data_IF_296262423241
#
_entry.id   IF_296262423241
#
_cell.length_a   1.000
_cell.length_b   1.000
_cell.length_c   1.000
_cell.angle_alpha   90.00
_cell.angle_beta   90.00
_cell.angle_gamma   90.00
#
_symmetry.space_group_name_H-M   'P 1'
#
loop_
_entity.id
_entity.type
_entity.pdbx_description
1 polymer ?
#
# COMPACT_ATOMS: atom_id res chain seq x y z
N UNK A 1 1.42 -31.22 8.24
CA UNK A 1 2.51 -30.33 7.11
C UNK A 1 1.37 -29.22 6.74
N UNK A 2 1.92 -28.03 6.23
CA UNK A 2 0.48 -26.76 5.95
C UNK A 2 0.10 -27.40 4.22
N UNK A 3 -0.64 -27.59 3.62
CA UNK A 3 -1.31 -28.04 2.69
C UNK A 3 -1.75 -26.57 1.68
N UNK A 4 -1.17 -26.44 0.50
CA UNK A 4 -1.98 -25.88 -0.21
C UNK A 4 -3.40 -25.93 -0.64
N UNK A 5 -4.28 -25.24 0.20
CA UNK A 5 -5.77 -25.76 0.19
C UNK A 5 -6.79 -25.26 -0.99
N UNK A 6 -6.09 -24.24 -1.64
CA UNK A 6 -6.42 -23.73 -2.77
C UNK A 6 -5.72 -23.97 -4.52
N UNK A 7 -4.65 -25.08 -4.02
CA UNK A 7 -4.07 -25.56 -5.01
C UNK A 7 -3.70 -24.65 -6.04
N UNK A 8 -2.94 -23.45 -5.75
CA UNK A 8 -2.26 -22.15 -6.11
C UNK A 8 -1.01 -22.43 -6.46
N UNK A 9 -0.12 -23.59 -6.15
CA UNK A 9 1.07 -23.86 -6.30
C UNK A 9 1.41 -23.25 -7.82
N UNK A 10 2.77 -22.31 -7.98
CA UNK A 10 3.14 -21.96 -9.27
C UNK A 10 2.80 -20.31 -9.55
N UNK A 11 1.64 -20.23 -8.62
CA UNK A 11 0.84 -18.81 -8.85
C UNK A 11 1.51 -17.97 -8.34
N UNK A 12 2.22 -18.25 -7.06
CA UNK A 12 2.16 -17.44 -5.65
C UNK A 12 3.56 -17.71 -5.13
N UNK A 13 4.67 -17.19 -5.68
CA UNK A 13 6.21 -17.39 -5.62
C UNK A 13 6.65 -17.57 -3.86
N UNK A 14 5.94 -16.63 -3.14
CA UNK A 14 6.22 -16.89 -1.39
C UNK A 14 5.56 -17.35 -1.12
N UNK A 15 4.32 -18.14 -1.42
CA UNK A 15 3.63 -19.29 -0.72
C UNK A 15 4.16 -20.59 -1.18
N UNK A 16 5.02 -20.54 -2.40
CA UNK A 16 5.70 -21.52 -2.80
C UNK A 16 7.21 -21.54 -2.39
N UNK A 17 7.77 -21.18 -2.21
CA UNK A 17 9.08 -21.08 -1.36
C UNK A 17 9.23 -21.05 0.14
N UNK A 18 7.87 -20.54 0.57
CA UNK A 18 7.37 -20.92 1.98
C UNK A 18 6.89 -22.73 2.24
N UNK A 19 6.20 -22.87 1.42
CA UNK A 19 5.74 -24.70 1.61
C UNK A 19 7.43 -25.62 0.80
N UNK A 20 7.90 -25.16 0.32
CA UNK A 20 8.97 -25.79 0.23
C UNK A 20 10.04 -25.98 1.25
N UNK A 21 10.46 -24.72 1.94
CA UNK A 21 11.03 -24.34 3.51
C UNK A 21 11.01 -25.30 4.08
N UNK A 22 9.37 -25.80 4.20
CA UNK A 22 8.58 -26.19 5.24
C UNK A 22 9.02 -28.08 4.68
N UNK A 23 8.56 -28.26 3.64
CA UNK A 23 8.52 -29.79 3.08
C UNK A 23 9.85 -30.17 3.26
N UNK A 24 10.98 -29.26 2.97
CA UNK A 24 12.38 -29.66 3.50
C UNK A 24 13.40 -29.44 4.89
N UNK A 25 12.24 -29.07 5.64
CA UNK A 25 12.53 -29.15 6.93
C UNK A 25 14.00 -28.95 7.23
N UNK A 26 15.27 -27.81 6.65
CA UNK A 26 15.69 -27.84 6.68
C UNK A 26 17.01 -27.63 8.22
N UNK A 27 17.60 -28.66 8.79
CA UNK A 27 18.17 -28.13 10.27
C UNK A 27 18.90 -26.67 10.24
N UNK A 28 18.77 -25.74 11.45
CA UNK A 28 18.82 -24.76 11.19
C UNK A 28 19.73 -24.02 12.14
N UNK A 29 20.92 -24.17 11.40
CA UNK A 29 22.21 -23.15 11.87
C UNK A 29 22.07 -21.64 12.46
N UNK A 30 21.43 -21.02 11.26
CA UNK A 30 21.27 -19.54 11.76
C UNK A 30 20.08 -19.32 12.48
N UNK A 31 19.78 -17.80 12.33
CA UNK A 31 18.27 -17.16 12.70
C UNK A 31 17.05 -17.54 11.87
N UNK A 32 15.78 -17.17 12.47
CA UNK A 32 15.48 -17.06 14.07
C UNK A 32 16.30 -18.30 14.67
N UNK A 33 16.39 -17.42 16.11
CA UNK A 33 16.94 -18.17 17.59
C UNK A 33 15.91 -19.08 17.64
N UNK A 34 14.95 -19.52 17.18
CA UNK A 34 13.75 -20.43 17.61
C UNK A 34 14.11 -21.50 17.01
N UNK A 35 14.92 -21.59 15.97
CA UNK A 35 15.09 -22.68 15.40
C UNK A 35 14.08 -23.62 14.30
N UNK A 36 12.97 -22.94 13.96
CA UNK A 36 11.84 -23.53 13.69
C UNK A 36 11.03 -25.05 14.76
N UNK A 37 11.80 -24.45 16.16
CA UNK A 37 11.67 -25.72 17.35
C UNK A 37 10.04 -25.71 17.46
N UNK A 38 9.43 -26.23 16.90
CA UNK A 38 7.98 -26.22 16.83
C UNK A 38 7.04 -26.82 17.89
N UNK A 39 7.93 -27.87 18.55
CA UNK A 39 7.91 -28.60 20.24
C UNK A 39 8.35 -27.76 21.04
N UNK A 40 9.09 -26.64 21.03
CA UNK A 40 9.22 -25.59 21.84
C UNK A 40 8.47 -24.48 22.07
N UNK A 41 7.99 -23.66 20.79
CA UNK A 41 7.69 -22.61 20.61
C UNK A 41 6.17 -23.14 19.99
N UNK A 42 5.51 -24.17 19.56
CA UNK A 42 4.30 -23.85 18.65
C UNK A 42 4.30 -23.55 17.32
N UNK A 43 3.32 -23.90 16.61
CA UNK A 43 2.98 -23.36 15.24
C UNK A 43 2.85 -22.38 14.72
N UNK A 44 3.86 -20.88 15.92
CA UNK A 44 3.34 -19.58 15.67
C UNK A 44 5.53 -19.47 14.62
N UNK A 45 6.10 -20.25 14.89
CA UNK A 45 7.64 -20.14 14.27
C UNK A 45 7.29 -20.43 12.72
N UNK A 46 6.10 -21.11 12.36
CA UNK A 46 6.23 -21.36 11.09
C UNK A 46 6.33 -20.49 10.36
N UNK A 47 5.66 -19.02 10.26
CA UNK A 47 5.79 -18.25 9.62
C UNK A 47 6.83 -17.40 9.60
N UNK A 48 7.69 -17.26 10.75
CA UNK A 48 9.33 -16.57 10.92
C UNK A 48 10.28 -17.67 10.30
N UNK A 49 10.46 -17.34 9.21
CA UNK A 49 11.56 -18.34 8.39
C UNK A 49 13.03 -16.86 7.71
N UNK A 50 13.97 -17.64 7.87
CA UNK A 50 15.18 -17.41 7.71
C UNK A 50 15.28 -17.13 6.32
N UNK A 51 16.39 -16.03 6.08
CA UNK A 51 16.50 -15.29 5.07
C UNK A 51 17.79 -16.33 3.93
N UNK A 52 17.55 -17.21 3.87
CA UNK A 52 18.14 -18.58 3.01
C UNK A 52 17.08 -19.67 2.56
N UNK A 53 17.85 -20.81 1.96
CA UNK A 53 17.10 -21.96 1.44
C UNK A 53 15.61 -21.86 0.42
N UNK A 54 16.15 -20.48 -0.18
CA UNK A 54 15.75 -20.24 -1.14
C UNK A 54 14.32 -19.30 -1.28
N UNK A 55 14.68 -19.06 0.12
CA UNK A 55 13.71 -17.66 0.74
C UNK A 55 14.54 -16.59 0.20
N UNK A 56 13.95 -15.33 0.33
CA UNK A 56 14.56 -14.43 -0.35
C UNK A 56 14.75 -12.56 0.79
N UNK A 57 14.92 -11.85 0.69
CA UNK A 57 15.40 -10.58 1.68
C UNK A 57 14.35 -9.19 1.12
N UNK A 58 13.11 -8.81 1.93
CA UNK A 58 12.77 -7.53 1.60
C UNK A 58 13.85 -6.25 0.90
N UNK A 59 14.94 -6.27 1.53
CA UNK A 59 15.62 -5.37 1.05
C UNK A 59 16.77 -5.53 -0.61
N UNK A 60 16.62 -6.62 -0.74
CA UNK A 60 17.23 -6.92 -2.10
C UNK A 60 16.31 -7.25 -3.31
N UNK A 61 14.90 -8.06 -2.70
CA UNK A 61 13.73 -8.42 -3.64
C UNK A 61 14.21 -8.34 -4.81
N UNK A 62 14.90 -9.39 -5.44
CA UNK A 62 15.73 -10.13 -6.34
C UNK A 62 14.89 -11.65 -6.59
N UNK A 63 14.61 -12.16 -6.06
CA UNK A 63 14.27 -13.30 -5.67
C UNK A 63 12.71 -13.99 -5.85
N UNK A 64 12.20 -14.51 -4.70
CA UNK A 64 10.91 -14.72 -4.81
C UNK A 64 9.99 -13.61 -4.43
N UNK A 65 10.40 -12.81 -3.37
CA UNK A 65 9.64 -11.38 -3.24
C UNK A 65 9.56 -10.43 -4.27
N UNK A 66 10.54 -10.72 -4.98
CA UNK A 66 10.34 -9.55 -6.34
C UNK A 66 9.45 -10.50 -7.34
N UNK A 67 9.76 -11.58 -7.59
CA UNK A 67 8.40 -12.59 -8.50
C UNK A 67 7.24 -12.11 -8.01
N UNK A 68 6.80 -12.00 -6.88
CA UNK A 68 5.36 -11.95 -5.90
C UNK A 68 5.41 -10.14 -5.90
N UNK A 69 6.29 -9.22 -5.59
CA UNK A 69 5.76 -8.11 -6.24
C UNK A 69 5.72 -7.66 -7.81
N UNK A 70 5.93 -8.78 -8.68
CA UNK A 70 5.67 -8.19 -10.25
C UNK A 70 4.57 -9.06 -10.43
N UNK A 71 3.94 -9.89 -9.61
CA UNK A 71 2.56 -10.40 -9.83
C UNK A 71 1.67 -9.76 -9.18
N UNK A 72 1.65 -8.60 -8.21
CA UNK A 72 1.33 -8.01 -7.32
C UNK A 72 1.13 -6.18 -8.50
N UNK A 73 2.28 -6.18 -8.54
CA UNK A 73 2.42 -4.62 -9.95
C UNK A 73 1.20 -5.23 -11.02
N UNK A 74 1.13 -6.60 -11.77
CA UNK A 74 0.38 -7.00 -13.02
C UNK A 74 -1.11 -6.93 -12.17
N UNK A 75 -1.37 -7.44 -11.29
CA UNK A 75 -2.45 -7.57 -10.80
C UNK A 75 -3.29 -6.35 -10.48
N UNK A 76 -2.54 -5.34 -9.82
CA UNK A 76 -3.27 -3.90 -9.94
C UNK A 76 -3.08 -2.99 -11.27
N UNK A 77 -2.05 -3.61 -11.85
CA UNK A 77 -1.60 -2.78 -13.51
C UNK A 77 -1.15 -1.41 -13.12
N UNK A 78 -0.27 -1.89 -12.04
CA UNK A 78 1.03 -1.16 -12.04
C UNK A 78 2.34 -1.47 -12.75
N UNK A 79 3.08 -0.16 -12.70
CA UNK A 79 4.60 -0.79 -13.51
C UNK A 79 5.56 -1.25 -12.77
N UNK A 80 5.13 -0.78 -11.02
CA UNK A 80 5.99 -0.96 -10.06
C UNK A 80 5.32 -1.79 -8.83
N UNK A 81 4.99 -2.56 -8.13
CA UNK A 81 5.01 -2.88 -6.51
C UNK A 81 6.01 -2.92 -5.73
N UNK A 82 5.85 -2.68 -4.40
CA UNK A 82 6.85 -2.82 -3.31
C UNK A 82 5.64 -3.12 -2.03
N UNK A 83 6.43 -4.58 -1.77
CA UNK A 83 6.24 -4.90 -0.73
C UNK A 83 6.85 -4.16 0.91
N UNK A 84 5.90 -4.18 2.11
CA UNK A 84 6.62 -3.31 3.12
C UNK A 84 5.72 -3.89 4.32
N UNK A 85 6.67 -4.40 5.33
CA UNK A 85 6.41 -4.63 6.66
C UNK A 85 6.32 -3.97 7.14
N UNK A 86 6.03 -2.50 7.74
CA UNK A 86 6.11 -1.63 8.07
C UNK A 86 4.23 -1.12 7.60
N UNK A 87 3.64 -1.97 7.38
CA UNK A 87 2.43 -1.04 6.58
C UNK A 87 2.02 -0.33 6.04
N UNK A 88 1.10 0.15 5.77
CA UNK A 88 0.52 1.52 4.89
C UNK A 88 1.16 2.98 5.38
N UNK A 89 1.48 2.58 7.08
CA UNK A 89 2.23 3.81 7.39
C UNK A 89 3.42 4.16 7.11
N UNK A 90 4.46 2.65 6.57
CA UNK A 90 5.98 2.87 5.98
C UNK A 90 5.63 3.45 4.30
N UNK A 91 4.48 2.89 3.86
CA UNK A 91 4.26 3.22 2.42
C UNK A 91 3.94 4.45 2.19
N UNK A 92 3.13 5.46 3.23
CA UNK A 92 3.12 7.04 2.91
C UNK A 92 4.41 8.15 3.31
N UNK A 93 4.77 7.44 4.12
CA UNK A 93 5.84 7.80 4.52
C UNK A 93 6.98 8.03 3.80
N UNK A 94 6.98 7.18 2.75
CA UNK A 94 8.32 6.50 2.21
C UNK A 94 7.69 7.61 0.43
N UNK A 95 6.09 7.76 0.32
CA UNK A 95 5.94 8.55 -0.68
C UNK A 95 6.12 10.21 -0.26
N UNK A 96 5.82 10.37 0.82
CA UNK A 96 5.75 11.98 1.02
C UNK A 96 7.30 11.85 0.94
N UNK A 97 8.49 11.53 1.32
CA UNK A 97 9.62 11.75 0.92
C UNK A 97 10.34 11.61 -0.52
N UNK A 98 9.54 10.53 -1.16
CA UNK A 98 9.56 10.57 -2.88
C UNK A 98 9.24 12.15 -3.70
N UNK A 99 8.11 12.66 -3.22
CA UNK A 99 7.46 13.36 -3.90
C UNK A 99 7.79 14.88 -4.07
N UNK A 100 8.50 15.50 -2.68
CA UNK A 100 9.25 16.67 -2.52
C UNK A 100 10.27 16.65 -1.65
N UNK A 101 10.97 17.80 -1.45
CA UNK A 101 12.05 18.75 -0.43
C UNK A 101 11.60 19.33 0.71
N UNK A 102 12.01 19.57 1.64
CA UNK A 102 11.94 20.52 2.86
C UNK A 102 11.59 21.85 2.21
N UNK A 103 10.43 21.98 2.35
CA UNK A 103 9.58 23.38 2.04
C UNK A 103 8.82 22.98 0.86
N UNK A 104 9.22 22.19 0.18
CA UNK A 104 8.56 21.79 -0.91
C UNK A 104 6.71 22.23 -0.52
N UNK A 105 5.17 22.20 -1.22
CA UNK A 105 3.92 22.17 -1.07
C UNK A 105 3.70 21.25 -1.98
N UNK A 106 2.79 21.13 -1.00
CA UNK A 106 1.74 19.49 -1.61
C UNK A 106 0.26 20.14 -0.91
N UNK A 107 -0.54 19.58 -1.92
CA UNK A 107 -1.88 19.53 -1.60
C UNK A 107 -2.54 18.21 -1.07
N UNK A 108 -3.19 18.22 0.00
CA UNK A 108 -3.71 17.07 1.20
C UNK A 108 -4.79 17.41 1.62
N UNK A 109 -5.50 16.28 1.57
CA UNK A 109 -6.73 16.08 2.09
C UNK A 109 -7.20 15.97 3.28
N UNK A 110 -7.96 16.91 3.83
CA UNK A 110 -7.93 16.72 5.41
C UNK A 110 -8.39 15.79 6.08
N UNK A 111 -8.50 14.80 5.69
CA UNK A 111 -9.51 13.34 6.04
C UNK A 111 -7.89 12.31 5.80
N UNK A 112 -6.99 12.96 5.37
CA UNK A 112 -6.03 11.71 5.27
C UNK A 112 -5.67 10.65 6.80
N UNK A 113 -4.76 9.71 6.92
CA UNK A 113 -4.68 9.10 7.63
C UNK A 113 -3.46 9.58 8.39
N UNK A 114 -2.94 9.51 9.54
CA UNK A 114 -2.13 10.26 10.39
C UNK A 114 -0.38 10.10 9.95
N UNK A 115 -0.49 8.91 9.51
CA UNK A 115 0.63 8.07 8.67
C UNK A 115 1.02 9.15 7.64
N UNK A 116 0.05 9.69 6.68
CA UNK A 116 0.82 10.81 5.66
C UNK A 116 1.13 11.97 6.54
N UNK A 117 0.58 12.31 7.35
CA UNK A 117 0.43 13.49 8.60
C UNK A 117 2.42 13.47 8.48
N UNK A 118 2.44 12.42 9.29
CA UNK A 118 3.98 12.29 9.93
C UNK A 118 4.63 11.77 8.42
N UNK A 119 4.88 11.14 7.35
CA UNK A 119 5.50 11.33 6.67
C UNK A 119 5.93 12.94 5.75
N UNK A 120 4.49 13.73 6.14
CA UNK A 120 4.57 15.54 5.34
C UNK A 120 5.67 16.14 6.35
N UNK A 121 5.86 15.42 7.65
CA UNK A 121 6.51 16.21 8.67
C UNK A 121 7.93 15.63 8.71
N UNK A 122 8.23 14.59 8.25
CA UNK A 122 9.58 13.71 8.31
C UNK A 122 9.91 14.37 6.72
N UNK A 123 9.39 14.91 5.80
CA UNK A 123 9.94 15.73 4.58
C UNK A 123 9.60 16.54 4.66
N UNK A 124 9.64 17.36 5.70
CA UNK A 124 9.47 18.78 5.78
C UNK A 124 8.77 19.54 4.58
N UNK A 125 7.73 18.57 4.56
CA UNK A 125 6.48 19.57 3.40
C UNK A 125 5.67 20.28 3.94
N UNK A 126 5.15 21.66 2.89
CA UNK A 126 4.15 22.41 3.37
C UNK A 126 2.83 21.68 2.90
N UNK A 127 1.94 21.41 4.31
CA UNK A 127 0.50 20.56 3.69
C UNK A 127 -0.14 22.02 3.18
N UNK A 128 -0.96 22.43 1.75
CA UNK A 128 -1.72 23.00 1.70
C UNK A 128 -3.26 21.89 1.32
N UNK A 129 -4.04 22.72 2.65
CA UNK A 129 -5.29 21.91 2.82
C UNK A 129 -6.37 22.01 1.77
N UNK A 130 -6.94 20.81 1.47
CA UNK A 130 -8.28 20.75 1.16
C UNK A 130 -9.24 19.42 1.61
N UNK A 131 -10.59 20.56 1.78
CA UNK A 131 -11.78 20.33 2.75
C UNK A 131 -12.21 19.19 1.46
N UNK A 132 -12.93 17.77 2.19
CA UNK A 132 -13.93 16.97 1.64
C UNK A 132 -14.80 17.66 1.48
N UNK A 133 -16.00 17.05 0.68
CA UNK A 133 -17.64 17.56 0.72
C UNK A 133 -17.81 16.26 2.34
N UNK A 134 -19.27 17.23 3.25
CA UNK A 134 -19.37 16.26 4.61
C UNK A 134 -21.10 16.23 4.52
N UNK A 135 -21.48 15.03 4.29
CA UNK A 135 -23.15 14.66 4.73
C UNK A 135 -23.87 15.78 5.16
N UNK A 136 -24.44 16.21 4.76
CA UNK A 136 -25.30 17.11 5.72
C UNK A 136 -25.80 16.50 6.75
N UNK A 137 -26.40 15.69 6.59
CA UNK A 137 -27.54 14.53 7.42
C UNK A 137 -26.69 14.04 8.57
N UNK A 138 -25.46 13.42 8.08
CA UNK A 138 -25.02 12.84 9.40
C UNK A 138 -23.53 13.32 9.72
N UNK A 139 -22.90 13.75 9.20
CA UNK A 139 -21.73 14.49 9.25
C UNK A 139 -20.42 14.33 8.61
N UNK A 140 -20.52 13.09 7.74
CA UNK A 140 -19.26 11.90 7.62
C UNK A 140 -19.07 12.84 6.11
N UNK A 141 -17.48 12.23 5.98
CA UNK A 141 -16.95 12.57 5.07
C UNK A 141 -17.44 12.35 3.97
N UNK A 142 -17.49 12.88 2.12
CA UNK A 142 -17.89 12.59 1.42
C UNK A 142 -16.50 12.61 0.30
N UNK A 143 -15.62 12.67 0.44
CA UNK A 143 -14.59 12.88 -0.84
C UNK A 143 -13.95 14.33 -0.79
N UNK A 144 -13.17 14.46 -1.39
CA UNK A 144 -12.64 15.49 -1.91
C UNK A 144 -13.14 15.98 -3.15
N UNK A 145 -13.92 16.79 -3.82
CA UNK A 145 -14.32 17.11 -5.28
C UNK A 145 -13.48 17.42 -6.16
N UNK A 146 -13.07 17.55 -7.40
CA UNK A 146 -12.66 18.00 -8.61
C UNK A 146 -12.17 19.79 -8.55
N UNK A 147 -13.64 20.00 -7.94
CA UNK A 147 -13.76 21.83 -7.97
C UNK A 147 -12.46 21.97 -7.41
N UNK A 148 -12.41 21.35 -5.36
CA UNK A 148 -12.28 21.83 -4.59
C UNK A 148 -10.58 21.68 -4.52
N UNK A 149 -10.00 20.27 -5.38
CA UNK A 149 -8.53 20.65 -5.31
C UNK A 149 -8.55 21.63 -6.41
N UNK A 150 -9.14 21.74 -7.62
CA UNK A 150 -9.03 22.91 -8.79
C UNK A 150 -8.25 24.14 -8.16
N UNK A 151 -9.47 24.87 -6.86
CA UNK A 151 -8.98 25.91 -6.27
C UNK A 151 -8.09 25.99 -5.29
N UNK A 152 -7.27 24.21 -4.62
CA UNK A 152 -6.49 24.47 -3.76
C UNK A 152 -4.91 24.01 -4.94
N UNK A 153 -5.55 23.78 -5.89
CA UNK A 153 -3.61 23.75 -6.98
C UNK A 153 -3.78 25.05 -7.66
N UNK A 154 -4.88 26.09 -7.89
CA UNK A 154 -4.95 27.31 -8.43
C UNK A 154 -4.26 28.28 -6.91
N UNK A 155 -4.57 28.08 -6.04
CA UNK A 155 -3.85 28.89 -4.82
C UNK A 155 -2.40 28.60 -4.70
N UNK A 156 -2.04 27.17 -5.54
CA UNK A 156 -0.41 26.67 -4.71
C UNK A 156 0.10 26.43 -6.31
N UNK A 157 0.07 26.77 -7.33
CA UNK A 157 0.90 26.46 -8.53
C UNK A 157 1.91 25.93 -8.66
N UNK A 158 3.07 26.00 -7.43
CA UNK A 158 4.19 25.35 -7.03
C UNK A 158 4.07 24.09 -6.29
N UNK A 159 2.74 23.38 -6.17
CA UNK A 159 2.59 22.19 -5.15
C UNK A 159 3.59 20.98 -6.08
N UNK A 160 3.99 19.91 -5.68
CA UNK A 160 4.71 18.91 -6.23
C UNK A 160 4.00 17.65 -6.07
N UNK A 161 3.00 17.82 -5.37
CA UNK A 161 2.03 16.56 -6.11
C UNK A 161 0.71 16.89 -4.71
N UNK A 162 -0.42 15.82 -5.50
CA UNK A 162 -1.56 15.50 -4.18
C UNK A 162 -1.70 14.22 -4.00
N UNK A 163 -2.14 14.77 -2.01
CA UNK A 163 -2.32 13.59 -1.74
C UNK A 163 -3.97 13.15 -0.60
N UNK A 164 -4.38 12.26 -1.19
CA UNK A 164 -5.34 11.70 -0.89
C UNK A 164 -5.95 10.58 -0.06
N UNK A 165 -6.60 10.15 0.95
CA UNK A 165 -7.63 9.38 1.18
C UNK A 165 -8.43 8.79 0.37
N UNK A 166 -8.71 7.40 -0.09
CA UNK A 166 -9.99 6.84 -0.78
C UNK A 166 -9.50 5.38 -0.74
N UNK A 167 -10.92 4.84 -0.62
CA UNK A 167 -11.55 4.84 0.63
C UNK A 167 -11.74 5.65 1.64
N UNK A 168 -12.68 6.23 2.45
CA UNK A 168 -12.69 7.21 3.53
C UNK A 168 -12.44 5.85 4.78
N UNK A 169 -12.44 6.12 6.30
CA UNK A 169 -13.15 4.92 7.09
C UNK A 169 -14.33 4.79 7.16
N UNK A 170 -15.24 5.46 6.57
CA UNK A 170 -16.87 5.16 6.86
C UNK A 170 -17.42 4.63 5.60
N UNK A 171 -16.45 3.97 4.21
CA UNK A 171 -16.46 3.91 3.02
C UNK A 171 -16.63 4.24 1.94
N UNK A 172 -17.43 6.03 1.92
CA UNK A 172 -17.41 6.73 0.82
C UNK A 172 -16.10 6.86 0.06
N UNK A 173 -16.33 6.71 -1.68
CA UNK A 173 -15.56 6.80 -2.43
C UNK A 173 -15.53 7.72 -3.66
N UNK A 174 -14.90 8.74 -3.71
CA UNK A 174 -14.54 9.77 -4.48
C UNK A 174 -14.20 9.31 -5.79
N UNK A 175 -14.51 10.54 -6.44
CA UNK A 175 -14.49 10.31 -8.18
C UNK A 175 -12.82 10.50 -8.10
N UNK A 176 -11.80 9.58 -8.24
CA UNK A 176 -10.41 9.50 -8.34
C UNK A 176 -9.92 9.80 -9.99
N UNK A 177 -10.75 9.56 -10.95
CA UNK A 177 -10.40 10.09 -12.27
C UNK A 177 -10.92 11.27 -12.41
N UNK A 178 -11.75 11.73 -11.76
CA UNK A 178 -11.72 13.20 -11.93
C UNK A 178 -10.82 14.19 -11.14
N UNK A 179 -10.38 13.44 -10.24
CA UNK A 179 -9.05 14.57 -9.20
C UNK A 179 -7.79 14.05 -10.34
N UNK A 180 -7.61 12.86 -10.05
CA UNK A 180 -6.31 12.21 -11.52
C UNK A 180 -6.54 13.68 -12.58
N UNK A 181 -7.69 13.98 -13.35
CA UNK A 181 -7.02 14.83 -14.35
C UNK A 181 -7.27 16.19 -14.07
N UNK A 182 -7.53 16.46 -12.96
CA UNK A 182 -7.16 17.67 -12.18
C UNK A 182 -5.31 18.15 -11.94
N UNK A 183 -4.92 16.72 -11.00
CA UNK A 183 -3.71 17.08 -11.04
C UNK A 183 -2.95 17.05 -12.21
N UNK A 184 -3.14 16.28 -12.86
CA UNK A 184 -2.40 16.02 -14.37
C UNK A 184 -2.56 17.24 -15.66
N UNK A 185 -3.83 18.31 -14.81
CA UNK A 185 -3.89 19.52 -15.78
C UNK A 185 -2.72 20.18 -15.06
N UNK A 186 -1.95 20.13 -14.14
CA UNK A 186 -1.49 20.96 -13.15
C UNK A 186 0.21 20.57 -13.20
N UNK A 187 0.00 19.38 -14.10
CA UNK A 187 1.79 18.33 -14.62
C UNK A 187 1.87 18.00 -13.26
N UNK A 188 1.24 17.37 -11.95
CA UNK A 188 1.69 17.05 -10.60
C UNK A 188 1.34 15.61 -10.43
N UNK A 189 2.06 14.61 -9.91
CA UNK A 189 1.27 13.29 -9.12
C UNK A 189 0.19 13.50 -8.39
N UNK A 190 -0.90 12.49 -8.90
CA UNK A 190 -1.88 12.24 -7.42
C UNK A 190 -1.36 11.07 -6.88
N UNK A 191 -1.34 11.44 -5.40
CA UNK A 191 -0.89 10.17 -4.53
C UNK A 191 -2.40 9.59 -3.78
N UNK A 192 -2.72 8.07 -3.68
CA UNK A 192 -3.80 7.91 -3.29
C UNK A 192 -3.31 6.76 -2.15
N UNK A 193 -3.90 7.45 -0.45
CA UNK A 193 -3.63 6.15 0.46
C UNK A 193 -4.75 5.67 0.40
N UNK A 194 -5.01 4.35 0.01
CA UNK A 194 -5.97 3.29 -0.58
C UNK A 194 -5.92 2.21 0.66
N UNK A 195 -5.63 2.58 1.96
CA UNK A 195 -5.09 1.35 2.82
C UNK A 195 -6.42 0.94 3.24
N UNK A 196 -7.73 1.16 2.68
CA UNK A 196 -8.89 0.31 3.10
C UNK A 196 -9.46 -0.22 1.56
N UNK A 197 -8.70 0.31 0.41
CA UNK A 197 -9.40 0.04 -0.55
C UNK A 197 -8.42 -1.59 -1.45
N UNK A 198 -7.88 -2.16 -1.26
CA UNK A 198 -7.00 -3.44 -1.53
C UNK A 198 -8.10 -4.18 -2.19
N UNK A 199 -9.10 -4.18 -2.11
CA UNK A 199 -10.08 -5.45 -3.05
C UNK A 199 -10.89 -4.58 -4.02
N UNK A 200 -10.64 -3.42 -4.48
CA UNK A 200 -11.31 -2.09 -5.43
C UNK A 200 -10.67 -3.24 -6.38
N UNK A 201 -11.51 -2.91 -7.41
CA UNK A 201 -11.34 -3.03 -9.19
C UNK A 201 -10.98 -4.79 -9.29
N UNK A 202 -11.35 -5.31 -8.28
CA UNK A 202 -11.39 -7.24 -8.23
C UNK A 202 -12.66 -7.88 -9.06
N UNK A 203 -13.63 -6.65 -8.99
CA UNK A 203 -15.16 -7.46 -9.24
C UNK A 203 -16.03 -5.68 -9.82
N UNK A 204 -16.57 -6.68 -10.78
CA UNK A 204 -17.68 -5.38 -11.57
C UNK A 204 -18.26 -4.92 -10.36
N UNK A 205 -18.74 -5.10 -9.74
CA UNK A 205 -19.95 -4.40 -8.95
C UNK A 205 -19.33 -3.53 -7.64
N UNK A 206 -17.85 -3.50 -7.79
CA UNK A 206 -17.02 -2.72 -7.38
C UNK A 206 -16.50 -1.62 -7.79
N UNK A 207 -15.91 -0.26 -7.14
CA UNK A 207 -15.70 0.74 -7.65
C UNK A 207 -14.10 0.09 -8.29
N UNK A 208 -13.57 0.93 -9.35
CA UNK A 208 -12.05 0.59 -9.63
C UNK A 208 -11.37 0.97 -8.77
N UNK A 209 -9.98 0.39 -8.74
CA UNK A 209 -8.86 1.07 -7.66
C UNK A 209 -8.11 2.19 -8.19
N UNK A 210 -7.71 3.15 -7.54
CA UNK A 210 -6.82 4.14 -8.19
C UNK A 210 -6.13 4.14 -9.21
N UNK A 211 -5.11 3.33 -8.76
CA UNK A 211 -4.36 3.18 -10.51
C UNK A 211 -5.43 3.10 -11.59
N UNK A 212 -6.10 2.36 -11.72
CA UNK A 212 -6.83 2.41 -12.59
C UNK A 212 -8.29 3.31 -12.99
N UNK A 213 -8.01 3.93 -12.21
CA UNK A 213 -8.78 5.85 -11.80
C UNK A 213 -7.80 6.82 -12.19
N UNK A 214 -6.62 6.68 -12.60
CA UNK A 214 -5.63 7.35 -12.98
C UNK A 214 -4.75 7.93 -11.88
N UNK A 215 -4.79 7.33 -10.69
CA UNK A 215 -3.78 7.56 -9.86
C UNK A 215 -2.09 7.27 -10.13
N UNK A 216 -1.36 8.02 -9.96
CA UNK A 216 0.57 8.14 -10.18
C UNK A 216 0.71 6.77 -9.12
N UNK A 217 0.75 6.92 -7.90
CA UNK A 217 0.86 5.90 -6.47
C UNK A 217 -0.01 5.79 -5.99
N UNK A 218 -0.18 4.58 -5.06
CA UNK A 218 -1.19 3.76 -4.24
C UNK A 218 -0.28 3.38 -2.94
N UNK A 219 -0.80 3.44 -1.92
CA UNK A 219 -0.85 2.76 -0.74
C UNK A 219 -1.34 2.06 -0.47
N UNK A 220 -1.64 0.95 -0.50
CA UNK A 220 -2.92 0.02 0.39
C UNK A 220 -2.35 -0.79 1.21
N UNK A 221 -3.22 -1.52 2.15
CA UNK A 221 -3.16 -2.83 2.69
C UNK A 221 -4.31 -4.00 2.66
N UNK A 222 -2.96 -5.03 2.46
CA UNK A 222 -3.47 -6.23 2.35
C UNK A 222 -4.42 -6.95 3.34
N UNK A 223 -3.87 -6.82 4.99
CA UNK A 223 -4.96 -6.99 6.20
C UNK A 223 -5.83 -6.36 6.25
N UNK A 224 -6.45 -5.45 5.73
CA UNK A 224 -7.40 -4.17 5.69
C UNK A 224 -8.41 -5.17 5.27
N UNK A 225 -8.25 -5.42 3.75
CA UNK A 225 -9.31 -5.81 3.41
C UNK A 225 -9.13 -7.43 2.34
N UNK A 226 -8.38 -7.67 2.63
CA UNK A 226 -7.87 -9.02 1.82
C UNK A 226 -7.70 -10.13 2.78
N UNK A 227 -7.81 -11.16 3.28
CA UNK A 227 -7.29 -12.52 3.83
C UNK A 227 -6.27 -12.67 4.13
N UNK A 228 -5.37 -11.37 5.21
CA UNK A 228 -4.14 -11.42 4.69
C UNK A 228 -3.69 -11.02 6.40
N UNK A 229 -2.74 -11.42 7.42
CA UNK A 229 -2.16 -11.53 8.69
C UNK A 229 -1.91 -10.04 8.83
N UNK A 230 -2.57 -9.54 9.66
CA UNK A 230 -1.39 -7.97 10.29
C UNK A 230 -0.26 -7.85 10.17
N UNK A 231 -0.29 -6.44 10.57
CA UNK A 231 1.42 -5.60 10.49
C UNK A 231 2.65 -6.79 11.13
N UNK A 232 2.04 -7.25 12.14
CA UNK A 232 3.05 -7.99 13.30
C UNK A 232 4.00 -9.21 12.87
N UNK A 233 3.49 -10.25 11.57
CA UNK A 233 3.36 -10.99 10.99
C UNK A 233 3.81 -10.69 9.08
N UNK A 234 5.19 -11.20 8.73
CA UNK A 234 5.54 -11.19 7.37
C UNK A 234 4.99 -10.82 6.39
N UNK A 235 3.71 -10.29 6.56
CA UNK A 235 3.03 -10.01 5.39
C UNK A 235 2.43 -8.55 5.17
N UNK A 236 2.63 -7.45 4.71
CA UNK A 236 2.20 -7.11 3.35
C UNK A 236 1.45 -6.14 3.74
N UNK A 237 2.06 -4.48 3.18
CA UNK A 237 1.31 -3.20 2.70
C UNK A 237 2.35 -2.85 1.67
N UNK A 238 1.40 -2.66 0.54
CA UNK A 238 2.03 -2.13 -0.55
C UNK A 238 2.17 -1.06 -1.17
N UNK A 239 3.50 -0.48 -1.94
CA UNK A 239 2.78 0.35 -2.18
C UNK A 239 3.25 0.26 -4.12
N UNK A 240 2.39 0.79 -4.36
CA UNK A 240 2.26 0.53 -6.09
C UNK A 240 2.16 1.53 -6.84
N UNK A 241 2.90 2.02 -7.78
CA UNK A 241 3.37 3.35 -8.73
C UNK A 241 2.88 2.73 -10.01
N UNK A 242 2.63 3.84 -10.88
CA UNK A 242 2.61 3.82 -12.39
C UNK A 242 3.53 4.85 -12.93
#
# INVERSE_FOLDING_TARGET
MPTDPRGLRGDAPLLDAWLRFQEAAPTPFTIPGHKQRHDLVGDVVAGDVPLYAGLDTMKLSRGVVGQAEAQAAHLWGADLCRFSVGGSTHGNQALALAIGRPGDRVVVARTLHRSMLLGLVLAGLEPVWVRPEVDPAHGLPLGVTAAALEKALTSAPDAKGVFIGEPSYVGTVGDVSALAEVAHRHGIPLVIDAAWGAHLGFHPGLPPHALQAGADALVTSAHKALPAWSQDKPFVAEVLAN
#
